data_IF_539129431650
#
_entry.id   IF_539129431650
#
_cell.length_a   1.000
_cell.length_b   1.000
_cell.length_c   1.000
_cell.angle_alpha   90.00
_cell.angle_beta   90.00
_cell.angle_gamma   90.00
#
_symmetry.space_group_name_H-M   'P 1'
#
loop_
_entity.id
_entity.type
_entity.pdbx_description
1 polymer ?
#
# COMPACT_ATOMS: atom_id res chain seq x y z
N UNK A 1 10.95 -49.93 -30.70
CA UNK A 1 11.78 -49.62 -31.56
C UNK A 1 13.40 -49.64 -31.49
N UNK A 2 14.14 -50.87 -32.28
CA UNK A 2 15.13 -51.07 -32.45
C UNK A 2 16.32 -50.56 -31.76
N UNK A 3 17.18 -50.48 -30.64
CA UNK A 3 18.36 -49.60 -30.25
C UNK A 3 19.25 -48.86 -31.60
N UNK A 4 18.98 -49.91 -32.69
CA UNK A 4 19.47 -49.03 -34.14
C UNK A 4 18.75 -48.30 -34.25
N UNK A 5 17.38 -48.07 -34.49
CA UNK A 5 16.61 -46.72 -34.77
C UNK A 5 16.36 -45.55 -33.86
N UNK A 6 17.14 -45.89 -32.68
CA UNK A 6 17.73 -44.93 -31.77
C UNK A 6 18.32 -43.78 -32.22
N UNK A 7 19.24 -44.71 -32.56
CA UNK A 7 20.81 -44.50 -33.11
C UNK A 7 20.89 -43.41 -33.90
N UNK A 8 20.28 -44.29 -34.95
CA UNK A 8 19.68 -43.48 -36.05
C UNK A 8 19.13 -42.33 -36.39
N UNK A 9 18.22 -42.31 -35.54
CA UNK A 9 17.68 -41.27 -34.78
C UNK A 9 17.99 -40.10 -34.21
N UNK A 10 18.85 -40.51 -33.87
CA UNK A 10 20.14 -39.19 -32.87
C UNK A 10 21.15 -38.50 -33.85
N UNK A 11 21.84 -39.62 -34.93
CA UNK A 11 22.36 -39.09 -35.72
C UNK A 11 22.02 -37.99 -36.50
N UNK A 12 20.90 -38.14 -37.13
CA UNK A 12 20.00 -37.54 -38.02
C UNK A 12 19.46 -35.94 -36.99
N UNK A 13 19.19 -36.46 -35.62
CA UNK A 13 19.34 -35.17 -35.52
C UNK A 13 20.09 -33.75 -34.92
N UNK A 14 21.40 -34.83 -35.09
CA UNK A 14 22.82 -34.38 -34.39
C UNK A 14 23.53 -33.72 -35.95
N UNK A 15 22.89 -33.96 -36.81
CA UNK A 15 23.87 -33.82 -38.30
C UNK A 15 22.52 -32.82 -38.89
N UNK A 16 21.65 -32.27 -38.11
CA UNK A 16 20.65 -31.74 -39.02
C UNK A 16 20.94 -30.35 -39.02
N UNK A 17 21.09 -29.42 -39.85
CA UNK A 17 21.38 -27.92 -39.65
C UNK A 17 20.83 -26.54 -38.82
N UNK A 18 19.27 -27.47 -38.73
CA UNK A 18 18.48 -26.45 -38.24
C UNK A 18 18.43 -26.67 -36.84
N UNK A 19 19.13 -27.82 -36.07
CA UNK A 19 19.31 -27.61 -34.72
C UNK A 19 20.57 -26.90 -34.55
N UNK A 20 21.47 -27.37 -35.58
CA UNK A 20 22.99 -26.76 -35.16
C UNK A 20 22.74 -25.32 -35.45
N UNK A 21 21.62 -24.62 -36.06
CA UNK A 21 21.58 -23.26 -36.02
C UNK A 21 20.91 -22.53 -34.85
N UNK A 22 19.90 -23.31 -34.80
CA UNK A 22 19.40 -22.96 -33.20
C UNK A 22 19.85 -23.40 -31.62
N UNK A 23 20.73 -24.01 -31.95
CA UNK A 23 21.44 -23.98 -30.39
C UNK A 23 22.91 -23.31 -30.70
N UNK A 24 23.77 -22.66 -32.07
CA UNK A 24 24.09 -21.49 -31.99
C UNK A 24 23.62 -20.04 -32.07
N UNK A 25 22.72 -19.84 -32.10
CA UNK A 25 21.64 -18.68 -31.50
C UNK A 25 21.54 -18.50 -30.32
N UNK A 26 20.91 -19.60 -29.55
CA UNK A 26 20.94 -19.63 -28.39
C UNK A 26 22.29 -20.03 -27.68
N UNK A 27 22.97 -20.04 -27.79
CA UNK A 27 25.13 -19.60 -27.59
C UNK A 27 25.19 -18.01 -27.66
N UNK A 28 25.12 -17.66 -29.02
CA UNK A 28 24.75 -16.09 -29.31
C UNK A 28 23.87 -15.06 -28.36
N UNK A 29 22.72 -15.62 -28.25
CA UNK A 29 21.94 -15.06 -27.01
C UNK A 29 22.57 -15.12 -25.63
N UNK A 30 23.09 -16.01 -25.42
CA UNK A 30 23.43 -15.97 -23.87
C UNK A 30 24.55 -15.34 -23.65
N UNK A 31 25.96 -15.42 -24.90
CA UNK A 31 27.13 -14.24 -24.79
C UNK A 31 27.10 -13.17 -25.37
N UNK A 32 26.55 -12.09 -23.94
CA UNK A 32 26.71 -10.75 -23.93
C UNK A 32 28.21 -10.35 -23.87
N UNK A 33 28.73 -10.29 -24.55
CA UNK A 33 30.69 -9.74 -24.71
C UNK A 33 30.43 -8.27 -23.54
N UNK A 34 30.09 -7.74 -23.20
CA UNK A 34 29.92 -6.61 -22.07
C UNK A 34 28.94 -7.07 -21.17
N UNK A 35 29.95 -7.06 -19.99
CA UNK A 35 29.56 -6.85 -18.70
C UNK A 35 28.61 -5.98 -18.67
N UNK A 36 26.85 -6.08 -18.08
CA UNK A 36 26.03 -5.49 -17.99
C UNK A 36 26.18 -4.06 -16.81
N UNK A 37 26.90 -3.52 -17.03
CA UNK A 37 26.76 -2.26 -15.95
C UNK A 37 26.16 -1.06 -15.81
N UNK A 38 25.65 -0.76 -14.73
CA UNK A 38 24.31 0.16 -15.26
C UNK A 38 24.01 0.89 -15.75
N UNK A 39 25.41 1.62 -16.22
CA UNK A 39 25.54 2.66 -17.41
C UNK A 39 25.32 2.32 -19.13
N UNK A 40 25.31 0.91 -19.08
CA UNK A 40 24.57 0.28 -20.37
C UNK A 40 23.13 -0.20 -20.41
N UNK A 41 22.80 -0.74 -19.37
CA UNK A 41 21.36 -0.66 -19.07
C UNK A 41 20.76 0.41 -18.87
N UNK A 42 21.25 1.53 -18.53
CA UNK A 42 20.92 3.27 -18.95
C UNK A 42 20.29 3.25 -19.88
N UNK A 43 21.68 3.29 -20.99
CA UNK A 43 21.51 4.12 -22.01
C UNK A 43 20.44 2.59 -23.14
N UNK A 44 20.88 1.36 -22.78
CA UNK A 44 19.83 0.64 -23.76
C UNK A 44 18.29 0.70 -23.49
N UNK A 45 17.89 1.33 -21.98
CA UNK A 45 16.70 1.37 -21.73
C UNK A 45 16.46 2.89 -22.33
N UNK A 46 17.13 3.81 -22.33
CA UNK A 46 16.56 5.03 -22.99
C UNK A 46 16.58 5.15 -24.31
N UNK A 47 17.92 4.07 -25.15
CA UNK A 47 17.51 3.44 -26.49
C UNK A 47 16.04 3.67 -26.74
N UNK A 48 15.52 2.85 -25.77
CA UNK A 48 13.92 1.78 -26.16
C UNK A 48 13.07 3.30 -25.90
N UNK A 49 12.80 3.86 -25.18
CA UNK A 49 12.15 5.15 -25.12
C UNK A 49 12.39 6.82 -26.60
N UNK A 50 13.61 6.59 -27.25
CA UNK A 50 14.04 7.28 -28.17
C UNK A 50 13.75 6.41 -29.82
N UNK A 51 13.29 5.33 -29.81
CA UNK A 51 12.84 4.59 -31.12
C UNK A 51 11.48 4.88 -30.97
N UNK A 52 11.30 5.61 -32.35
CA UNK A 52 9.91 5.49 -32.58
C UNK A 52 8.54 4.51 -33.25
N UNK A 53 9.46 3.34 -32.63
CA UNK A 53 8.72 2.43 -32.86
C UNK A 53 7.13 2.00 -31.81
N UNK A 54 7.70 2.53 -30.89
CA UNK A 54 6.49 2.50 -29.40
C UNK A 54 4.93 2.80 -29.77
N UNK A 55 5.15 4.28 -30.51
CA UNK A 55 4.21 5.03 -30.63
C UNK A 55 3.35 4.47 -31.54
N UNK A 56 3.10 4.02 -32.62
CA UNK A 56 2.74 3.09 -34.24
C UNK A 56 1.89 2.15 -32.84
N UNK A 57 2.21 1.07 -32.24
CA UNK A 57 1.97 0.26 -31.37
C UNK A 57 0.85 0.31 -30.24
N UNK A 58 0.58 1.32 -29.50
CA UNK A 58 0.10 1.87 -28.40
C UNK A 58 -1.55 2.78 -29.22
N UNK A 59 -1.08 3.58 -30.15
CA UNK A 59 -1.93 3.83 -31.33
C UNK A 59 -2.80 2.82 -32.19
N UNK A 60 -2.35 1.49 -32.59
CA UNK A 60 -2.72 0.60 -33.16
C UNK A 60 -3.67 0.05 -32.22
N UNK A 61 -3.22 -0.46 -31.11
CA UNK A 61 -3.84 -1.01 -29.56
C UNK A 61 -5.27 -0.17 -29.56
N UNK A 62 -5.43 1.13 -29.18
CA UNK A 62 -6.66 1.37 -28.94
C UNK A 62 -7.46 2.16 -30.54
N UNK A 63 -6.73 2.21 -31.62
CA UNK A 63 -7.74 2.45 -32.70
C UNK A 63 -8.81 1.26 -32.43
N UNK A 64 -10.18 1.85 -32.27
CA UNK A 64 -11.26 0.86 -32.65
C UNK A 64 -12.04 0.21 -31.04
N UNK A 65 -11.26 0.73 -29.61
CA UNK A 65 -11.57 0.58 -28.74
C UNK A 65 -12.40 1.04 -27.60
N UNK A 66 -12.79 2.53 -28.22
CA UNK A 66 -13.59 3.39 -27.61
C UNK A 66 -14.85 3.29 -27.73
N UNK A 67 -15.85 1.98 -27.57
CA UNK A 67 -16.92 2.03 -27.93
C UNK A 67 -17.49 2.40 -26.35
N UNK A 68 -18.13 3.55 -25.98
CA UNK A 68 -18.69 3.74 -24.41
C UNK A 68 -19.70 3.60 -24.82
N UNK A 69 -20.45 2.11 -24.31
CA UNK A 69 -22.27 1.95 -24.13
C UNK A 69 -23.06 2.99 -24.79
N UNK A 70 -23.55 3.72 -25.44
CA UNK A 70 -24.27 4.94 -25.57
C UNK A 70 -25.70 5.22 -24.78
N UNK A 71 -25.28 4.45 -23.92
CA UNK A 71 -25.86 4.62 -22.77
C UNK A 71 -25.72 5.78 -21.72
N UNK A 72 -24.02 5.70 -21.31
CA UNK A 72 -23.74 6.50 -20.60
C UNK A 72 -23.14 8.25 -21.19
N UNK A 73 -23.28 8.52 -21.99
CA UNK A 73 -23.01 9.88 -22.69
C UNK A 73 -24.25 10.60 -22.38
N UNK A 74 -23.49 11.99 -21.80
CA UNK A 74 -24.28 12.82 -21.31
C UNK A 74 -25.13 13.15 -22.01
N UNK A 75 -24.92 13.50 -23.15
CA UNK A 75 -26.49 13.70 -24.39
C UNK A 75 -27.68 12.84 -24.46
N UNK A 76 -26.98 11.06 -24.11
CA UNK A 76 -28.01 10.25 -24.09
C UNK A 76 -29.17 10.58 -22.89
N UNK A 77 -28.40 11.03 -21.66
CA UNK A 77 -28.92 10.63 -20.56
C UNK A 77 -30.08 12.14 -20.85
N UNK A 78 -29.48 13.12 -21.13
CA UNK A 78 -30.53 14.76 -21.50
C UNK A 78 -31.48 14.34 -22.10
N UNK A 79 -31.31 13.39 -23.39
CA UNK A 79 -32.09 12.82 -24.23
C UNK A 79 -33.43 11.97 -23.84
N UNK A 80 -32.75 10.96 -23.18
CA UNK A 80 -33.57 10.04 -22.53
C UNK A 80 -34.70 10.93 -21.21
N UNK A 81 -33.86 11.88 -20.67
CA UNK A 81 -35.02 12.69 -19.77
C UNK A 81 -35.99 13.74 -20.52
N UNK A 82 -35.17 14.09 -21.36
CA UNK A 82 -36.25 15.20 -22.24
C UNK A 82 -37.76 14.21 -22.65
N UNK A 83 -37.18 13.43 -23.29
CA UNK A 83 -38.31 12.41 -23.75
C UNK A 83 -38.81 11.39 -22.98
N UNK A 84 -38.86 11.10 -21.53
CA UNK A 84 -39.25 10.97 -19.96
C UNK A 84 -40.69 11.87 -20.25
N UNK A 85 -39.97 13.27 -20.25
CA UNK A 85 -40.66 14.29 -19.66
C UNK A 85 -41.96 14.82 -20.96
N UNK A 86 -41.93 14.54 -21.89
CA UNK A 86 -42.35 14.42 -23.38
C UNK A 86 -43.69 13.49 -23.56
N UNK A 87 -43.43 12.42 -22.68
CA UNK A 87 -43.82 10.82 -23.03
C UNK A 87 -45.50 11.08 -22.68
N UNK A 88 -46.04 11.32 -23.59
CA UNK A 88 -47.81 11.45 -23.23
C UNK A 88 -48.11 10.29 -22.10
N UNK A 89 -47.70 8.76 -22.77
CA UNK A 89 -48.02 7.33 -21.75
C UNK A 89 -47.59 7.92 -20.07
N UNK A 90 -46.78 8.55 -19.58
CA UNK A 90 -46.04 8.75 -18.56
C UNK A 90 -46.87 9.99 -17.63
N UNK A 91 -46.81 10.85 -18.97
CA UNK A 91 -48.10 12.16 -18.23
C UNK A 91 -49.18 11.35 -17.59
N UNK A 92 -50.09 10.41 -18.17
CA UNK A 92 -50.98 9.67 -18.02
C UNK A 92 -50.86 8.54 -16.76
N UNK A 93 -49.91 8.18 -16.54
CA UNK A 93 -49.50 6.87 -15.99
C UNK A 93 -50.26 6.88 -14.12
N UNK A 94 -50.15 8.51 -13.70
CA UNK A 94 -50.27 8.71 -12.55
C UNK A 94 -52.17 8.36 -12.61
N UNK A 95 -52.79 9.13 -13.27
CA UNK A 95 -53.65 9.04 -13.32
C UNK A 95 -54.58 7.88 -13.74
N UNK A 96 -53.96 7.05 -14.23
CA UNK A 96 -54.38 5.67 -15.09
C UNK A 96 -54.17 4.83 -13.50
N UNK A 97 -53.32 4.83 -12.66
CA UNK A 97 -52.72 3.90 -11.51
C UNK A 97 -54.01 3.88 -10.19
N UNK A 98 -53.61 6.15 -10.03
CA UNK A 98 -54.35 6.23 -8.82
C UNK A 98 -55.38 7.04 -8.96
N UNK A 99 -56.49 7.04 -10.29
CA UNK A 99 -57.76 7.97 -10.09
C UNK A 99 -58.74 7.18 -10.88
N UNK A 100 -57.97 6.51 -11.84
CA UNK A 100 -58.68 5.71 -13.03
C UNK A 100 -59.85 4.35 -12.47
N UNK A 101 -61.28 4.51 -12.40
CA UNK A 101 -61.68 3.55 -11.55
C UNK A 101 -62.06 3.40 -10.06
N UNK A 102 -61.45 4.78 -9.45
CA UNK A 102 -61.82 4.30 -7.99
C UNK A 102 -63.16 5.06 -8.11
N UNK A 103 -64.57 4.51 -7.90
CA UNK A 103 -65.67 5.24 -7.66
C UNK A 103 -65.78 5.83 -6.59
N UNK A 104 -66.02 6.91 -6.92
CA UNK A 104 -66.59 7.94 -5.50
C UNK A 104 -68.07 7.83 -4.95
N UNK A 105 -67.29 7.15 -3.65
CA UNK A 105 -68.84 6.40 -2.75
C UNK A 105 -69.59 7.54 -2.18
N UNK A 106 -70.66 8.08 -3.36
CA UNK A 106 -71.93 8.74 -2.65
C UNK A 106 -72.95 9.19 -3.92
N UNK A 107 -74.01 8.65 -4.52
CA UNK A 107 -74.77 9.29 -5.60
C UNK A 107 -75.55 9.99 -4.66
N UNK A 108 -75.15 11.64 -4.37
CA UNK A 108 -76.10 12.60 -3.33
C UNK A 108 -75.34 13.84 -3.94
N UNK A 109 -73.93 14.12 -4.10
CA UNK A 109 -73.59 14.99 -3.51
C UNK A 109 -72.07 15.75 -4.88
N UNK A 110 -72.81 15.62 -6.17
CA UNK A 110 -72.09 16.17 -7.41
C UNK A 110 -71.45 17.08 -6.82
N UNK A 111 -72.23 18.34 -6.94
CA UNK A 111 -71.43 19.88 -6.34
C UNK A 111 -70.23 19.75 -5.42
N UNK A 112 -70.94 18.89 -4.44
CA UNK A 112 -69.66 19.15 -2.86
C UNK A 112 -68.85 18.41 -3.56
N UNK A 113 -68.42 17.18 -4.18
CA UNK A 113 -67.44 16.59 -4.47
C UNK A 113 -66.50 17.32 -5.38
N UNK A 114 -66.91 17.99 -6.58
CA UNK A 114 -66.01 18.74 -7.04
C UNK A 114 -65.99 19.91 -6.56
N UNK A 115 -66.77 20.54 -5.81
CA UNK A 115 -66.24 21.85 -4.51
C UNK A 115 -64.90 21.18 -3.92
N UNK A 116 -65.23 19.97 -3.27
CA UNK A 116 -63.64 19.38 -2.45
C UNK A 116 -63.10 19.62 -3.21
N UNK A 117 -62.83 18.47 -4.45
CA UNK A 117 -61.64 18.81 -5.62
C UNK A 117 -61.11 19.38 -5.84
N UNK A 118 -62.48 20.82 -6.23
CA UNK A 118 -61.29 21.99 -6.57
C UNK A 118 -60.65 22.47 -5.07
N UNK A 119 -61.58 22.86 -4.40
CA UNK A 119 -60.53 23.27 -3.25
C UNK A 119 -58.95 21.96 -2.82
N UNK A 120 -59.33 21.13 -2.92
CA UNK A 120 -58.41 20.52 -2.49
C UNK A 120 -57.12 20.45 -3.36
N UNK A 121 -57.38 20.65 -5.03
CA UNK A 121 -56.85 21.11 -6.08
C UNK A 121 -56.10 22.47 -5.54
N UNK A 122 -56.91 23.29 -5.63
CA UNK A 122 -56.55 25.16 -5.32
C UNK A 122 -55.79 24.94 -3.68
N UNK A 123 -55.67 24.13 -2.61
CA UNK A 123 -55.01 23.89 -1.83
C UNK A 123 -53.78 23.29 -1.70
N UNK A 124 -53.60 22.06 -2.53
CA UNK A 124 -52.07 21.98 -2.98
C UNK A 124 -51.80 22.78 -3.66
N UNK A 125 -52.55 23.11 -4.93
CA UNK A 125 -51.83 24.83 -5.27
C UNK A 125 -51.15 25.93 -4.97
N UNK A 126 -51.84 26.03 -3.68
CA UNK A 126 -51.75 27.00 -2.79
C UNK A 126 -50.71 27.11 -2.07
N UNK A 127 -50.31 25.52 -2.03
CA UNK A 127 -49.71 25.06 -0.81
C UNK A 127 -48.19 24.90 -1.55
N UNK A 128 -48.09 24.49 -2.45
CA UNK A 128 -47.26 24.88 -3.48
C UNK A 128 -46.61 26.26 -4.06
N UNK A 129 -47.52 27.37 -4.31
CA UNK A 129 -47.47 28.39 -4.64
C UNK A 129 -46.43 29.17 -3.24
N UNK A 130 -45.30 29.34 -3.41
CA UNK A 130 -44.60 30.31 -2.81
C UNK A 130 -43.35 29.26 -1.88
N UNK A 131 -43.68 28.07 -1.13
CA UNK A 131 -42.56 27.36 -0.94
C UNK A 131 -41.71 26.62 -1.88
N UNK A 132 -41.34 27.38 -3.24
CA UNK A 132 -40.77 27.50 -3.97
C UNK A 132 -39.39 27.98 -3.81
N UNK A 133 -38.39 28.19 -2.39
CA UNK A 133 -37.59 28.43 -1.88
C UNK A 133 -36.92 27.25 -1.68
N UNK A 134 -36.30 26.65 -3.12
CA UNK A 134 -34.96 26.12 -2.74
C UNK A 134 -34.35 27.30 -2.00
N UNK A 135 -33.54 26.56 -0.97
CA UNK A 135 -32.32 27.40 -0.31
C UNK A 135 -31.32 27.86 -1.32
N UNK A 136 -31.02 28.57 -1.63
CA UNK A 136 -30.63 29.35 -2.94
C UNK A 136 -29.12 28.43 -3.38
N UNK A 137 -28.66 27.65 -2.22
CA UNK A 137 -27.63 26.48 -2.24
C UNK A 137 -27.72 25.95 -2.91
N UNK A 138 -29.36 25.26 -3.49
CA UNK A 138 -29.60 24.13 -4.21
C UNK A 138 -30.16 24.08 -5.45
N UNK A 139 -30.33 25.31 -5.91
CA UNK A 139 -30.90 25.38 -7.32
C UNK A 139 -29.55 25.07 -8.59
N UNK A 140 -30.24 24.69 -9.62
CA UNK A 140 -29.31 24.21 -10.71
C UNK A 140 -28.40 25.15 -11.05
N UNK A 141 -28.94 26.55 -10.93
CA UNK A 141 -28.40 27.80 -11.76
C UNK A 141 -27.27 27.91 -10.29
N UNK A 142 -27.63 27.77 -9.24
CA UNK A 142 -26.41 28.32 -8.53
C UNK A 142 -25.08 26.89 -7.90
N UNK A 143 -25.46 25.60 -8.24
CA UNK A 143 -24.87 24.87 -8.54
C UNK A 143 -23.77 24.53 -9.90
N UNK A 144 -24.39 25.45 -10.82
CA UNK A 144 -23.46 25.66 -12.00
C UNK A 144 -22.38 26.95 -11.79
N UNK A 145 -23.14 27.93 -11.35
CA UNK A 145 -22.43 29.16 -10.85
C UNK A 145 -21.38 28.46 -9.86
N UNK A 146 -21.18 28.06 -8.70
CA UNK A 146 -20.41 27.22 -7.63
C UNK A 146 -19.41 27.14 -8.37
N UNK A 147 -19.87 26.18 -9.48
CA UNK A 147 -18.61 25.08 -10.45
C UNK A 147 -17.82 26.00 -11.34
N UNK A 148 -18.86 27.29 -12.04
CA UNK A 148 -17.63 28.26 -12.59
C UNK A 148 -16.99 28.70 -11.81
N UNK A 149 -17.52 29.06 -10.61
CA UNK A 149 -16.26 30.02 -9.54
C UNK A 149 -15.01 29.21 -9.37
N UNK A 150 -15.81 27.61 -9.11
CA UNK A 150 -14.17 27.07 -8.56
C UNK A 150 -13.43 26.63 -9.44
N UNK A 151 -13.81 26.46 -10.82
CA UNK A 151 -12.70 26.79 -12.26
C UNK A 151 -12.42 27.98 -12.61
N UNK A 152 -12.72 29.00 -12.20
CA UNK A 152 -12.13 30.05 -12.27
C UNK A 152 -11.61 30.68 -10.54
N UNK A 153 -11.28 29.83 -9.78
CA UNK A 153 -10.15 30.64 -8.40
C UNK A 153 -9.18 30.24 -8.99
N UNK A 154 -8.36 31.61 -8.76
CA UNK A 154 -6.86 31.21 -8.98
C UNK A 154 -6.29 30.19 -7.56
N UNK A 155 -6.81 30.39 -6.56
CA UNK A 155 -6.19 29.60 -5.36
C UNK A 155 -6.53 27.68 -5.49
N UNK A 156 -7.68 27.24 -6.60
CA UNK A 156 -8.24 26.16 -6.38
C UNK A 156 -6.70 25.66 -8.12
N UNK A 157 -6.85 26.35 -8.79
CA UNK A 157 -5.94 26.43 -10.16
C UNK A 157 -4.43 26.13 -9.51
N UNK A 158 -3.97 27.05 -9.07
CA UNK A 158 -2.27 27.03 -8.20
C UNK A 158 -2.33 25.71 -6.85
N UNK A 159 -3.10 25.11 -6.49
CA UNK A 159 -3.39 24.07 -5.86
C UNK A 159 -3.38 22.59 -6.35
N UNK A 160 -3.99 22.70 -7.72
CA UNK A 160 -3.82 21.50 -9.10
C UNK A 160 -2.94 21.68 -9.34
N UNK A 161 -2.15 23.04 -9.66
CA UNK A 161 -0.55 22.92 -10.51
C UNK A 161 0.26 22.57 -9.48
N UNK A 162 0.13 22.82 -8.08
CA UNK A 162 0.91 22.31 -7.23
C UNK A 162 0.55 20.37 -7.25
N UNK A 163 -0.29 20.13 -6.93
CA UNK A 163 -0.78 18.76 -7.18
C UNK A 163 -0.24 18.12 -8.66
N UNK A 164 -0.50 18.68 -9.33
CA UNK A 164 -0.07 18.21 -10.78
C UNK A 164 1.61 18.31 -11.11
N UNK A 165 2.45 19.31 -10.67
CA UNK A 165 3.39 19.39 -10.57
C UNK A 165 4.32 17.99 -9.81
N UNK A 166 4.05 17.58 -8.94
CA UNK A 166 3.89 16.27 -8.86
C UNK A 166 4.05 14.79 -9.59
N UNK A 167 2.91 14.97 -10.54
CA UNK A 167 2.80 14.24 -11.65
C UNK A 167 2.96 13.83 -12.72
N UNK A 168 3.01 15.69 -13.30
CA UNK A 168 3.42 16.07 -14.97
C UNK A 168 5.01 15.90 -14.40
N UNK A 169 5.91 14.96 -14.80
CA UNK A 169 7.09 15.18 -14.36
C UNK A 169 7.97 16.18 -15.72
N UNK A 170 7.88 17.27 -15.81
CA UNK A 170 8.89 17.57 -16.53
C UNK A 170 10.21 16.74 -16.80
N UNK A 171 11.15 16.71 -17.94
CA UNK A 171 12.34 15.76 -17.57
C UNK A 171 13.34 16.36 -16.83
N UNK A 172 13.15 17.26 -15.95
CA UNK A 172 14.06 18.02 -14.92
C UNK A 172 13.85 16.51 -13.57
N UNK A 173 15.25 16.24 -13.52
CA UNK A 173 15.56 15.42 -12.13
C UNK A 173 15.12 16.45 -10.89
N UNK A 174 14.81 15.45 -10.01
CA UNK A 174 14.20 16.54 -8.53
C UNK A 174 15.67 17.43 -8.16
N UNK A 175 15.61 18.58 -7.74
CA UNK A 175 16.54 19.33 -6.95
C UNK A 175 17.93 18.79 -6.54
N UNK A 176 17.85 17.37 -5.68
CA UNK A 176 18.38 16.62 -5.28
C UNK A 176 19.37 15.52 -6.00
N UNK A 177 18.38 15.52 -6.87
CA UNK A 177 19.10 14.33 -8.20
C UNK A 177 19.69 14.83 -9.40
N UNK A 178 19.59 16.64 -9.61
CA UNK A 178 19.94 17.67 -10.29
C UNK A 178 21.49 17.32 -10.22
N UNK A 179 22.62 16.61 -10.86
CA UNK A 179 23.99 17.27 -10.70
C UNK A 179 24.61 18.94 -10.57
N UNK A 180 24.12 19.41 -11.51
CA UNK A 180 24.42 20.46 -11.88
C UNK A 180 24.10 21.54 -10.46
N UNK A 181 22.65 21.31 -10.23
CA UNK A 181 22.28 21.70 -8.81
C UNK A 181 22.94 21.13 -7.14
N UNK A 182 23.15 20.51 -7.43
CA UNK A 182 24.08 19.59 -6.65
C UNK A 182 25.53 19.97 -6.10
N UNK A 183 26.38 19.79 -7.09
CA UNK A 183 27.36 20.56 -7.52
C UNK A 183 27.75 22.04 -7.14
N UNK A 184 26.83 22.62 -7.56
CA UNK A 184 26.21 24.37 -7.35
C UNK A 184 26.22 24.72 -5.61
N UNK A 185 25.41 23.52 -5.04
CA UNK A 185 25.22 23.69 -3.16
C UNK A 185 26.56 23.14 -2.85
N UNK A 186 27.63 22.46 -3.19
CA UNK A 186 28.69 21.58 -2.54
C UNK A 186 29.41 23.08 -2.72
N UNK A 187 29.40 23.81 -3.51
CA UNK A 187 30.10 25.10 -4.14
C UNK A 187 30.45 26.04 -3.36
N UNK A 188 28.89 26.17 -3.07
CA UNK A 188 28.53 27.30 -1.79
C UNK A 188 28.44 26.94 -0.85
N UNK A 189 27.98 25.49 -0.63
CA UNK A 189 28.60 25.39 1.38
C UNK A 189 29.97 25.37 1.15
N UNK A 190 30.90 25.17 -0.11
CA UNK A 190 32.59 25.17 0.45
C UNK A 190 33.13 26.25 0.57
N UNK A 191 32.00 27.71 0.02
CA UNK A 191 32.58 28.88 0.13
C UNK A 191 32.16 29.74 1.45
N UNK A 192 30.82 29.16 2.02
CA UNK A 192 30.44 29.52 2.97
C UNK A 192 30.33 29.78 3.84
N UNK A 193 30.49 31.10 4.42
CA UNK A 193 31.52 31.67 6.22
C UNK A 193 30.42 31.26 7.21
N UNK A 194 29.60 31.42 6.88
CA UNK A 194 28.18 30.56 7.81
C UNK A 194 28.91 28.81 8.03
N UNK A 195 28.80 28.05 7.25
CA UNK A 195 29.20 27.06 7.41
C UNK A 195 30.55 26.74 7.92
N UNK A 196 32.02 27.56 7.03
CA UNK A 196 32.83 27.42 8.12
C UNK A 196 32.97 27.77 9.30
N UNK A 197 32.28 29.08 9.85
CA UNK A 197 31.55 29.30 11.30
C UNK A 197 31.23 28.75 12.32
N UNK A 198 30.40 27.48 11.59
CA UNK A 198 29.19 27.02 12.34
C UNK A 198 29.64 26.18 13.47
N UNK A 199 31.19 25.81 13.57
CA UNK A 199 31.31 24.29 14.72
C UNK A 199 31.99 25.60 15.59
N UNK A 200 32.89 26.64 15.26
CA UNK A 200 33.52 27.54 16.50
C UNK A 200 32.06 28.44 16.97
N UNK A 201 30.86 28.66 16.56
CA UNK A 201 30.02 29.18 16.91
C UNK A 201 28.77 28.17 17.94
N UNK A 202 28.93 27.00 17.58
CA UNK A 202 28.77 26.03 18.17
C UNK A 202 29.09 25.28 19.56
N UNK A 203 30.65 25.35 19.24
CA UNK A 203 31.36 26.11 20.35
C UNK A 203 31.50 26.89 21.59
N UNK A 204 31.37 28.06 20.97
CA UNK A 204 31.31 29.16 21.50
C UNK A 204 30.29 28.97 22.69
N UNK A 205 30.51 29.20 24.39
CA UNK A 205 29.91 28.78 25.30
C UNK A 205 29.52 27.39 25.71
N UNK A 206 30.14 26.57 24.95
CA UNK A 206 29.81 25.08 26.17
C UNK A 206 30.56 24.86 26.98
N UNK A 207 30.19 24.99 28.09
CA UNK A 207 30.87 24.92 29.64
C UNK A 207 31.20 23.56 29.69
N UNK A 208 32.56 22.50 29.40
CA UNK A 208 32.45 21.28 29.93
C UNK A 208 32.34 20.88 31.36
N UNK A 209 31.47 19.94 31.56
CA UNK A 209 31.61 19.45 32.99
C UNK A 209 32.47 19.19 33.08
N UNK A 210 33.41 19.45 35.12
CA UNK A 210 34.88 18.49 35.27
C UNK A 210 35.28 17.15 35.02
N UNK A 211 33.97 16.47 35.07
CA UNK A 211 33.94 14.87 34.87
C UNK A 211 33.85 14.60 33.19
N UNK A 212 33.81 15.50 32.55
CA UNK A 212 33.02 15.34 31.10
C UNK A 212 34.46 15.77 30.24
N UNK A 213 35.96 16.28 31.44
CA UNK A 213 36.97 16.81 30.52
C UNK A 213 37.50 15.36 30.13
N UNK A 214 38.34 15.52 28.94
CA UNK A 214 39.06 14.63 27.98
C UNK A 214 40.40 13.98 29.64
N UNK A 215 40.72 14.64 30.02
CA UNK A 215 42.12 14.20 31.09
C UNK A 215 41.02 13.45 32.38
N UNK A 216 39.97 13.69 32.65
CA UNK A 216 38.74 12.99 33.88
C UNK A 216 38.64 11.60 32.89
N UNK A 217 37.97 11.55 31.67
CA UNK A 217 37.72 10.73 30.84
C UNK A 217 38.57 9.50 30.35
N UNK A 218 39.89 10.16 30.81
CA UNK A 218 40.99 9.78 30.71
C UNK A 218 41.43 9.01 31.90
N UNK A 219 41.52 9.63 32.69
CA UNK A 219 41.72 9.13 34.23
C UNK A 219 40.34 8.12 34.75
N UNK A 220 39.39 8.16 34.47
CA UNK A 220 38.65 7.35 34.77
C UNK A 220 38.42 6.03 33.94
N UNK A 221 39.32 5.82 32.79
CA UNK A 221 39.11 4.75 31.76
C UNK A 221 40.70 3.82 32.34
N UNK A 222 42.08 4.49 32.56
CA UNK A 222 42.85 4.24 33.63
C UNK A 222 42.60 3.24 34.82
N UNK A 223 41.30 4.19 35.58
CA UNK A 223 41.11 3.53 36.95
C UNK A 223 40.63 2.19 36.77
N UNK A 224 39.28 2.17 35.45
CA UNK A 224 39.25 1.08 36.17
C UNK A 224 39.74 -0.02 35.66
N UNK A 225 41.06 -0.16 34.91
CA UNK A 225 42.46 -1.22 34.58
C UNK A 225 43.48 -1.33 35.80
N UNK A 226 43.56 0.00 36.25
CA UNK A 226 44.36 -0.31 37.22
C UNK A 226 43.92 -0.16 38.87
N UNK A 227 42.56 -0.54 38.99
CA UNK A 227 42.00 -0.61 40.41
C UNK A 227 42.38 -1.61 40.71
N UNK A 228 42.48 -1.79 41.81
CA UNK A 228 42.76 -3.17 42.85
C UNK A 228 41.37 -4.23 42.97
N UNK A 229 40.19 -3.51 43.18
CA UNK A 229 38.98 -4.02 43.56
C UNK A 229 38.45 -4.68 41.92
N UNK A 230 38.65 -4.38 41.19
CA UNK A 230 38.90 -5.15 39.32
C UNK A 230 39.96 -6.02 39.32
N UNK A 231 41.04 -6.05 39.48
CA UNK A 231 41.66 -6.99 39.61
C UNK A 231 41.31 -8.06 40.57
N UNK A 232 40.87 -7.97 41.66
CA UNK A 232 40.57 -8.75 42.65
C UNK A 232 38.81 -9.05 42.11
N UNK A 233 38.18 -8.48 41.31
CA UNK A 233 36.85 -9.03 41.01
C UNK A 233 36.96 -10.32 40.43
N UNK A 234 37.58 -10.75 39.24
CA UNK A 234 37.81 -12.34 39.13
C UNK A 234 37.53 -13.35 39.86
N UNK A 235 39.22 -13.02 40.73
CA UNK A 235 39.24 -13.81 41.68
C UNK A 235 37.98 -14.13 43.02
N UNK A 236 37.28 -12.40 43.66
CA UNK A 236 35.93 -13.13 44.35
C UNK A 236 35.07 -13.54 43.44
N UNK A 237 35.16 -13.24 42.59
CA UNK A 237 33.69 -14.03 41.92
C UNK A 237 34.05 -15.48 41.39
N UNK A 238 35.40 -16.37 41.01
CA UNK A 238 36.04 -17.58 41.06
C UNK A 238 36.18 -18.05 42.41
N UNK A 239 36.01 -17.20 43.41
CA UNK A 239 36.17 -17.43 45.15
C UNK A 239 35.44 -18.66 45.66
N UNK A 240 35.76 -20.25 45.67
CA UNK A 240 34.88 -21.26 45.61
C UNK A 240 33.84 -21.88 44.59
N UNK A 241 34.39 -21.55 43.45
CA UNK A 241 34.14 -22.12 41.90
C UNK A 241 35.01 -23.35 42.16
N UNK A 242 35.07 -24.50 41.97
CA UNK A 242 36.05 -25.37 41.09
C UNK A 242 36.02 -25.29 39.43
N UNK A 243 36.17 -24.37 38.81
CA UNK A 243 36.44 -24.52 37.54
C UNK A 243 37.33 -25.63 37.86
N UNK A 244 37.09 -26.97 37.04
CA UNK A 244 37.78 -28.39 36.89
C UNK A 244 39.21 -28.08 35.67
N UNK A 245 40.14 -28.93 35.82
CA UNK A 245 41.06 -28.97 35.13
C UNK A 245 40.58 -29.03 33.75
N UNK A 246 41.33 -28.02 32.71
CA UNK A 246 40.89 -28.27 31.61
C UNK A 246 40.52 -29.01 30.76
N UNK A 247 38.89 -29.52 30.39
CA UNK A 247 39.27 -30.93 29.50
C UNK A 247 40.37 -30.94 28.55
N UNK A 248 41.26 -32.06 28.68
CA UNK A 248 41.55 -31.92 27.30
C UNK A 248 41.07 -31.97 25.99
N UNK A 249 41.67 -31.65 24.78
CA UNK A 249 41.24 -31.39 23.62
C UNK A 249 40.20 -32.38 23.35
N UNK A 250 40.61 -33.78 23.51
CA UNK A 250 39.84 -35.10 23.09
C UNK A 250 38.66 -34.77 23.22
N UNK A 251 38.32 -34.48 24.67
CA UNK A 251 37.22 -34.51 25.76
C UNK A 251 35.98 -33.51 25.14
N UNK A 252 36.75 -32.42 25.14
CA UNK A 252 35.96 -31.37 24.37
C UNK A 252 35.30 -31.43 23.13
N UNK A 253 36.27 -32.33 22.29
CA UNK A 253 36.08 -32.63 20.61
C UNK A 253 34.44 -33.69 21.14
N UNK A 254 34.95 -34.52 22.45
CA UNK A 254 33.82 -35.72 22.22
C UNK A 254 32.39 -34.97 22.66
N UNK A 255 32.32 -34.37 24.06
CA UNK A 255 31.31 -33.44 24.31
C UNK A 255 30.88 -32.39 22.97
N UNK A 256 31.58 -32.02 21.83
CA UNK A 256 30.79 -31.47 20.92
C UNK A 256 30.15 -32.68 19.87
N UNK A 257 30.67 -33.31 19.99
CA UNK A 257 30.27 -34.45 18.81
C UNK A 257 28.87 -34.94 19.71
N UNK A 258 29.43 -35.15 20.94
CA UNK A 258 27.93 -35.60 21.62
C UNK A 258 26.81 -34.67 21.50
N UNK A 259 27.12 -33.25 21.74
CA UNK A 259 26.12 -32.42 21.63
C UNK A 259 25.68 -31.98 20.18
N UNK A 260 26.36 -32.29 19.21
CA UNK A 260 25.83 -32.38 17.89
C UNK A 260 24.98 -33.54 17.42
N UNK A 261 25.48 -34.88 17.93
CA UNK A 261 24.41 -36.00 17.91
C UNK A 261 23.24 -36.22 18.76
N UNK A 262 23.28 -35.05 19.98
CA UNK A 262 21.62 -34.37 20.72
C UNK A 262 20.57 -33.98 19.37
N UNK A 263 19.71 -34.42 20.12
CA UNK A 263 18.56 -33.42 18.77
C UNK A 263 18.68 -32.17 19.74
N UNK A 264 18.91 -31.75 20.63
CA UNK A 264 18.83 -30.83 21.66
C UNK A 264 19.21 -29.56 20.74
N UNK A 265 20.12 -29.30 19.80
CA UNK A 265 20.65 -28.38 19.23
C UNK A 265 19.32 -27.93 17.61
N UNK A 266 18.72 -29.33 17.40
CA UNK A 266 18.32 -29.42 16.15
C UNK A 266 16.98 -29.02 16.67
N UNK A 267 16.47 -29.19 18.00
CA UNK A 267 15.10 -28.86 19.11
C UNK A 267 15.27 -27.09 19.17
N UNK A 268 16.08 -26.77 19.61
CA UNK A 268 16.17 -25.18 19.47
C UNK A 268 15.92 -24.69 18.50
N UNK A 269 16.70 -24.72 17.87
CA UNK A 269 16.67 -24.20 16.25
C UNK A 269 15.02 -24.30 15.44
N UNK A 270 14.81 -25.40 15.63
CA UNK A 270 13.18 -25.73 15.24
C UNK A 270 12.34 -24.56 15.93
N UNK A 271 12.29 -24.64 17.37
CA UNK A 271 11.70 -23.86 17.84
C UNK A 271 11.39 -22.61 17.55
N UNK A 272 12.80 -21.53 17.07
CA UNK A 272 13.12 -20.73 16.96
C UNK A 272 13.14 -20.45 15.37
N UNK A 273 12.81 -21.37 14.70
CA UNK A 273 12.33 -21.42 13.24
C UNK A 273 11.19 -21.49 12.78
N UNK A 274 9.88 -22.16 13.67
CA UNK A 274 8.90 -21.78 13.98
C UNK A 274 8.20 -20.95 14.77
N UNK A 275 8.54 -20.32 15.73
CA UNK A 275 8.81 -18.81 15.94
C UNK A 275 8.83 -17.84 14.44
N UNK A 276 9.77 -17.94 13.76
CA UNK A 276 10.21 -17.20 12.46
C UNK A 276 9.20 -17.03 11.37
N UNK A 277 8.77 -18.52 11.04
CA UNK A 277 7.76 -18.92 10.06
C UNK A 277 6.60 -18.34 10.25
N UNK A 278 6.54 -17.43 10.04
CA UNK A 278 4.86 -17.14 9.68
C UNK A 278 4.55 -16.95 8.57
N UNK A 279 4.16 -17.69 8.14
CA UNK A 279 3.41 -17.70 6.79
C UNK A 279 2.39 -17.08 6.81
N UNK A 280 1.87 -15.99 5.56
CA UNK A 280 0.95 -15.25 6.59
C UNK A 280 -0.17 -16.05 6.16
N UNK A 281 -0.89 -16.54 7.00
CA UNK A 281 -2.24 -17.53 7.57
C UNK A 281 -3.48 -16.78 5.93
N UNK A 282 -3.43 -17.47 4.62
CA UNK A 282 -4.17 -17.42 4.24
C UNK A 282 -5.38 -17.85 4.71
N UNK A 283 -6.42 -17.04 5.47
CA UNK A 283 -8.15 -16.75 5.93
C UNK A 283 -8.86 -18.01 5.38
N UNK A 284 -8.30 -19.39 5.55
CA UNK A 284 -8.95 -20.33 4.61
C UNK A 284 -10.58 -20.42 5.24
N UNK A 285 -11.90 -20.50 4.81
CA UNK A 285 -12.41 -20.84 6.20
C UNK A 285 -12.66 -21.79 6.89
N UNK A 286 -12.26 -22.91 7.02
CA UNK A 286 -11.74 -23.87 7.53
C UNK A 286 -10.75 -22.99 8.91
N UNK A 287 -10.06 -22.76 8.59
CA UNK A 287 -9.07 -21.73 10.25
C UNK A 287 -9.82 -20.89 10.44
N UNK A 288 -10.76 -20.18 10.09
CA UNK A 288 -11.92 -19.10 10.92
C UNK A 288 -12.00 -20.00 11.88
N UNK A 289 -13.03 -21.36 11.08
CA UNK A 289 -13.84 -22.60 12.30
C UNK A 289 -12.94 -22.57 13.09
N UNK A 290 -12.05 -23.51 12.54
CA UNK A 290 -10.58 -23.78 14.23
C UNK A 290 -10.16 -22.20 14.97
N UNK A 291 -10.45 -21.62 14.61
CA UNK A 291 -9.89 -20.23 15.79
C UNK A 291 -10.79 -19.96 16.38
N UNK A 292 -12.46 -20.12 15.65
CA UNK A 292 -13.65 -20.46 16.90
C UNK A 292 -13.64 -21.31 17.97
N UNK A 293 -13.42 -21.94 17.64
CA UNK A 293 -13.38 -23.41 18.09
C UNK A 293 -12.36 -23.53 19.43
N UNK A 294 -11.05 -22.30 19.61
CA UNK A 294 -10.19 -22.81 20.50
C UNK A 294 -10.77 -22.27 21.45
N UNK A 295 -11.30 -21.37 21.74
CA UNK A 295 -11.78 -20.96 23.21
C UNK A 295 -12.68 -22.72 23.92
N UNK A 296 -13.06 -23.84 23.11
CA UNK A 296 -13.76 -24.79 23.34
C UNK A 296 -12.95 -25.63 23.72
N UNK A 297 -11.39 -25.89 23.69
CA UNK A 297 -10.10 -26.72 23.52
C UNK A 297 -10.55 -26.81 25.45
N UNK A 298 -10.68 -28.49 25.41
CA UNK A 298 -10.36 -29.29 26.85
C UNK A 298 -9.75 -28.36 27.99
N UNK A 299 -8.48 -27.85 27.30
CA UNK A 299 -7.33 -27.15 28.24
C UNK A 299 -7.93 -26.17 28.77
N UNK A 300 -8.82 -25.25 28.14
CA UNK A 300 -9.48 -23.83 28.42
C UNK A 300 -10.45 -24.69 29.67
N UNK A 301 -10.81 -25.85 29.30
CA UNK A 301 -12.49 -25.73 30.47
C UNK A 301 -11.34 -26.44 31.88
N UNK A 302 -10.42 -26.67 32.26
CA UNK A 302 -8.99 -27.29 33.04
C UNK A 302 -8.66 -26.59 33.91
N UNK A 303 -8.79 -24.77 33.57
CA UNK A 303 -7.88 -24.07 33.82
C UNK A 303 -8.50 -24.05 35.79
N UNK A 304 -7.70 -23.59 36.58
CA UNK A 304 -8.03 -23.12 37.96
C UNK A 304 -9.19 -22.17 38.04
N UNK A 305 -10.32 -22.52 39.34
CA UNK A 305 -11.25 -21.52 38.93
C UNK A 305 -10.73 -19.74 39.43
N UNK A 306 -9.72 -19.68 39.96
CA UNK A 306 -9.56 -18.04 40.57
C UNK A 306 -8.93 -17.18 39.07
N UNK A 307 -8.71 -18.32 38.25
CA UNK A 307 -8.31 -17.56 36.69
C UNK A 307 -9.45 -17.22 35.72
N UNK A 308 -10.86 -17.64 36.56
CA UNK A 308 -12.03 -17.49 35.51
C UNK A 308 -12.45 -15.80 36.32
N UNK A 309 -12.48 -14.92 34.65
CA UNK A 309 -13.30 -13.90 35.73
C UNK A 309 -14.84 -14.34 35.27
N UNK A 310 -15.71 -13.95 36.61
CA UNK A 310 -16.70 -13.95 36.83
C UNK A 310 -17.35 -12.41 36.09
N UNK A 311 -18.31 -12.50 35.86
CA UNK A 311 -19.51 -11.21 35.30
C UNK A 311 -20.26 -11.16 35.92
N UNK A 312 -20.16 -10.23 36.83
CA UNK A 312 -21.64 -9.99 37.75
C UNK A 312 -22.94 -9.53 36.80
N UNK A 313 -23.78 -10.98 36.78
CA UNK A 313 -25.01 -10.72 35.96
C UNK A 313 -25.84 -9.76 36.45
N UNK A 314 -25.96 -8.24 36.45
CA UNK A 314 -26.81 -7.44 36.62
C UNK A 314 -28.43 -7.95 36.57
N UNK A 315 -28.97 -8.52 37.00
CA UNK A 315 -30.21 -9.03 37.12
C UNK A 315 -30.98 -7.56 37.18
N UNK A 316 -31.81 -7.30 35.97
CA UNK A 316 -33.03 -5.75 35.58
C UNK A 316 -33.89 -6.88 35.50
N UNK A 317 -35.40 -6.43 35.73
CA UNK A 317 -36.42 -7.13 35.71
C UNK A 317 -37.20 -6.71 34.30
#
# INVERSE_FOLDING_TARGET
MTPSYQIAKKAVGLSSDVEYKQGHKEHVSKFSSVMDTPEILHETAGGQFMSDFKYPEEYEQQRGKGSFPAMITPAYQIAKRANELASDVKYHQRYEKEVKGKASHSLGTLRENVDQFNQDYMHEYEEHRGKGSFPAMITPAYLNAKKANELASDIKYKKDFLQMKGAAHYHCLSAQENLVLKQAQDVNKLYSEVDYKKDLENSKGHSINYCETPQFRNVNKISKYTSDLKYKEHYQNQKGHYEGVGMDRRTLHAMKVGSLASNIAYKSDYAQDDANYNYPVILTPSYQTTRKLDPLKDVNYRQNIDKLKYSSVTCTP
#
